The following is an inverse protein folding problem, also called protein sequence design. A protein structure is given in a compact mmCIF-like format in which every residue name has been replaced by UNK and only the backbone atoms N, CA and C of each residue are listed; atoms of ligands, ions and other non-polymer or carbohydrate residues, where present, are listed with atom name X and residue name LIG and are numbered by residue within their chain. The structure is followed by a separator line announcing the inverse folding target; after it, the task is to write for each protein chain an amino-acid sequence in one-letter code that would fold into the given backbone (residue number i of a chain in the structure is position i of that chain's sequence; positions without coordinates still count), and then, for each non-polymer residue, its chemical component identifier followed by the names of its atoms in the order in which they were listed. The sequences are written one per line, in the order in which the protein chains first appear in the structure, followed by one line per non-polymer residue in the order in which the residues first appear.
data_IF_261015256413
#
_entry.id   IF_261015256413
#
_cell.length_a   1.000
_cell.length_b   1.000
_cell.length_c   1.000
_cell.angle_alpha   90.00
_cell.angle_beta   90.00
_cell.angle_gamma   90.00
#
_symmetry.space_group_name_H-M   'P 1'
#
loop_
_entity.id
_entity.type
_entity.pdbx_description
1 polymer ?
#
# COMPACT_ATOMS: atom_id res chain seq x y z
N UNK A 1 -18.27 8.18 12.25
CA UNK A 1 -16.90 7.36 11.97
C UNK A 1 -15.67 8.07 12.63
N UNK A 2 -14.73 7.68 12.81
CA UNK A 2 -13.32 8.31 13.28
C UNK A 2 -12.64 9.07 12.36
N UNK A 3 -12.43 9.93 12.51
CA UNK A 3 -11.73 10.75 11.57
C UNK A 3 -10.68 10.68 10.77
N UNK A 4 -10.05 9.67 11.38
CA UNK A 4 -8.76 9.21 10.21
C UNK A 4 -9.72 8.43 8.76
N UNK A 5 -10.48 7.92 9.46
CA UNK A 5 -11.06 7.07 8.26
C UNK A 5 -12.25 7.71 7.31
N UNK A 6 -12.37 8.84 8.32
CA UNK A 6 -13.43 9.36 7.19
C UNK A 6 -12.15 10.52 6.25
N UNK A 7 -11.14 11.11 6.65
CA UNK A 7 -10.21 11.20 5.50
C UNK A 7 -9.92 10.45 4.38
N UNK A 8 -9.65 9.03 5.12
CA UNK A 8 -9.24 7.69 4.27
C UNK A 8 -10.12 7.57 3.43
N UNK A 9 -11.67 7.71 3.67
CA UNK A 9 -12.64 7.82 2.73
C UNK A 9 -12.38 9.04 1.27
N UNK A 10 -12.14 9.87 2.14
CA UNK A 10 -11.85 11.24 1.24
C UNK A 10 -11.12 10.88 0.05
N UNK A 11 -10.44 10.68 0.37
CA UNK A 11 -8.93 10.09 -0.41
C UNK A 11 -9.26 9.45 -1.32
N UNK A 12 -10.43 8.48 -1.32
CA UNK A 12 -10.42 7.57 -2.09
C UNK A 12 -10.23 6.21 -1.41
N UNK A 13 -10.18 5.90 -0.45
CA UNK A 13 -10.01 4.60 0.44
C UNK A 13 -11.28 4.12 0.29
N UNK A 14 -11.68 2.39 0.42
CA UNK A 14 -12.18 1.79 0.58
C UNK A 14 -12.79 1.00 1.98
N UNK A 15 -13.11 2.41 2.84
CA UNK A 15 -13.25 2.47 4.28
C UNK A 15 -14.63 1.46 4.61
N UNK A 16 -15.69 1.94 4.23
CA UNK A 16 -16.85 1.43 4.54
C UNK A 16 -16.46 -0.07 4.03
N UNK A 17 -16.45 -0.56 2.94
CA UNK A 17 -16.08 -2.00 2.91
C UNK A 17 -15.36 -2.81 3.68
N UNK A 18 -14.05 -2.06 3.86
CA UNK A 18 -13.07 -2.77 4.65
C UNK A 18 -13.76 -3.10 6.20
N UNK A 19 -14.06 -1.83 6.77
CA UNK A 19 -14.81 -1.92 8.00
C UNK A 19 -15.48 -2.78 8.42
N UNK A 20 -16.56 -3.27 7.65
CA UNK A 20 -17.42 -4.42 7.31
C UNK A 20 -16.80 -5.65 7.19
N UNK A 21 -16.47 -5.83 6.34
CA UNK A 21 -15.81 -7.44 5.38
C UNK A 21 -14.50 -7.43 6.11
N UNK A 22 -13.85 -6.78 6.04
CA UNK A 22 -12.48 -7.22 7.26
C UNK A 22 -12.42 -6.91 8.81
N UNK A 23 -12.36 -5.85 8.72
CA UNK A 23 -12.38 -5.30 10.60
C UNK A 23 -13.77 -5.42 11.17
N UNK A 24 -14.38 -6.47 10.64
CA UNK A 24 -15.88 -6.83 11.74
C UNK A 24 -16.56 -5.66 11.91
N UNK A 25 -16.49 -4.22 11.75
CA UNK A 25 -16.70 -3.39 12.12
C UNK A 25 -16.55 -2.42 13.09
N UNK A 26 -15.50 -2.79 13.54
CA UNK A 26 -14.22 -2.48 14.50
C UNK A 26 -13.00 -1.25 14.14
N UNK A 27 -13.81 -0.14 14.71
CA UNK A 27 -13.25 1.14 14.04
C UNK A 27 -11.87 1.35 14.45
N UNK A 28 -11.66 1.10 16.01
CA UNK A 28 -10.42 1.06 16.82
C UNK A 28 -9.67 -0.04 16.29
N UNK A 29 -10.07 -1.35 15.90
CA UNK A 29 -9.23 -2.26 15.13
C UNK A 29 -8.53 -1.65 14.33
N UNK A 30 -9.76 -1.44 13.17
CA UNK A 30 -9.12 -0.57 11.28
C UNK A 30 -8.40 0.28 12.34
N UNK A 31 -8.26 1.36 12.81
CA UNK A 31 -7.52 2.36 12.92
C UNK A 31 -5.67 2.03 13.63
N UNK A 32 -5.89 0.73 14.29
CA UNK A 32 -4.70 0.02 15.30
C UNK A 32 -3.96 -0.77 13.74
N UNK A 33 -4.74 -1.33 12.93
CA UNK A 33 -4.32 -2.06 11.83
C UNK A 33 -3.46 -0.99 11.14
N UNK A 34 -4.02 0.03 10.10
CA UNK A 34 -3.54 0.52 9.36
C UNK A 34 -2.09 1.74 10.20
N UNK A 35 -2.23 1.80 11.38
CA UNK A 35 -1.26 2.56 11.71
C UNK A 35 0.25 1.48 12.17
N UNK A 36 0.12 0.12 11.91
CA UNK A 36 1.24 -0.79 11.06
C UNK A 36 1.93 -0.95 10.32
N UNK A 37 1.06 0.18 9.21
CA UNK A 37 2.14 0.54 8.05
C UNK A 37 3.53 1.10 8.01
N UNK A 38 3.50 1.66 9.38
CA UNK A 38 4.28 2.68 9.46
C UNK A 38 5.97 1.61 9.59
N UNK A 39 5.61 0.27 10.15
CA UNK A 39 6.55 -0.57 10.12
C UNK A 39 6.70 -1.20 9.39
N UNK A 40 5.73 -1.45 8.47
CA UNK A 40 5.85 -2.42 7.30
C UNK A 40 6.99 -2.19 6.34
N UNK A 41 7.94 -3.31 5.73
CA UNK A 41 9.07 -3.02 4.97
C UNK A 41 8.98 -3.86 3.58
N UNK A 42 8.28 -3.67 3.04
CA UNK A 42 7.72 -4.66 1.60
C UNK A 42 8.33 -3.41 1.15
N UNK A 43 7.84 -1.79 0.74
CA UNK A 43 8.25 -1.03 -0.22
C UNK A 43 9.54 -0.63 0.07
N UNK A 44 10.72 -0.35 1.65
CA UNK A 44 11.81 -0.67 1.31
C UNK A 44 12.47 -2.47 0.97
N UNK A 45 11.87 -3.56 0.38
CA UNK A 45 12.57 -4.23 -0.12
C UNK A 45 11.95 -4.49 -1.45
N UNK A 46 10.89 -3.41 -1.92
CA UNK A 46 11.29 -3.32 -3.28
C UNK A 46 11.64 -2.32 -3.98
N UNK A 47 11.99 -1.30 -3.38
CA UNK A 47 13.46 -0.78 -3.44
C UNK A 47 14.20 -1.05 -3.64
N UNK A 48 14.81 -1.88 -2.95
CA UNK A 48 16.38 -2.71 -2.80
C UNK A 48 16.64 -3.61 -3.94
N UNK A 49 15.12 -4.52 -3.63
CA UNK A 49 15.14 -5.08 -5.23
C UNK A 49 15.54 -4.55 -6.46
N UNK A 50 14.59 -3.44 -6.72
CA UNK A 50 15.19 -2.77 -7.98
C UNK A 50 16.49 -2.24 -7.88
N UNK A 51 16.68 -1.52 -7.32
CA UNK A 51 18.02 -1.50 -7.30
C UNK A 51 19.65 -2.52 -7.49
N UNK A 52 18.80 -3.15 -7.07
CA UNK A 52 19.60 -5.01 -7.04
C UNK A 52 19.69 -5.75 -8.77
N UNK A 53 18.51 -4.82 -9.17
CA UNK A 53 17.75 -5.89 -10.48
C UNK A 53 17.52 -6.83 -10.05
N UNK A 54 16.83 -7.57 -9.29
CA UNK A 54 16.40 -9.00 -8.75
C UNK A 54 15.02 -8.63 -9.20
N UNK A 55 14.32 -9.31 -10.59
CA UNK A 55 13.16 -8.92 -10.66
C UNK A 55 12.09 -9.95 -9.90
N UNK A 56 12.66 -10.97 -9.78
CA UNK A 56 11.67 -11.95 -8.46
C UNK A 56 11.66 -11.14 -7.69
N UNK A 57 12.76 -10.72 -6.79
CA UNK A 57 12.10 -10.07 -5.29
C UNK A 57 11.34 -8.63 -5.79
N UNK A 58 11.50 -8.01 -6.98
CA UNK A 58 10.38 -7.35 -6.97
C UNK A 58 9.44 -7.55 -7.14
N UNK A 59 9.10 -8.89 -8.12
CA UNK A 59 7.73 -9.61 -7.99
C UNK A 59 7.56 -9.47 -6.50
N UNK A 60 8.17 -10.50 -5.48
CA UNK A 60 7.39 -11.01 -4.28
C UNK A 60 7.34 -10.10 -3.36
N UNK A 61 7.79 -8.63 -3.27
CA UNK A 61 7.83 -7.37 -2.62
C UNK A 61 6.87 -6.77 -2.78
N UNK A 62 6.81 -6.70 -4.15
CA UNK A 62 5.38 -5.85 -4.83
C UNK A 62 4.01 -6.57 -4.51
N UNK A 63 3.75 -7.80 -4.73
CA UNK A 63 3.03 -8.49 -4.64
C UNK A 63 2.53 -8.22 -3.14
N UNK A 64 3.65 -8.90 -1.74
CA UNK A 64 3.40 -8.67 -0.73
C UNK A 64 2.34 -7.33 -0.29
N UNK A 65 3.27 -6.24 -1.02
CA UNK A 65 2.54 -4.65 -1.06
C UNK A 65 1.38 -4.40 -1.09
N UNK A 66 0.80 -4.98 -2.78
CA UNK A 66 -0.42 -4.79 -3.07
C UNK A 66 -1.71 -5.62 -1.93
N UNK A 67 -1.06 -6.97 -1.73
CA UNK A 67 -1.96 -7.68 -0.60
C UNK A 67 -2.23 -6.69 0.51
N UNK A 68 -1.28 -5.82 1.15
CA UNK A 68 -1.47 -5.38 2.37
C UNK A 68 -2.59 -4.56 2.13
N UNK A 69 -2.29 -3.44 0.65
CA UNK A 69 -3.03 -2.52 0.62
C UNK A 69 -4.17 -2.59 0.66
N UNK A 70 -4.75 -3.60 0.00
CA UNK A 70 -5.77 -4.46 -0.19
C UNK A 70 -6.70 -4.64 0.83
N UNK A 71 -5.85 -5.58 2.00
CA UNK A 71 -6.46 -5.31 3.41
C UNK A 71 -6.50 -4.31 4.18
N UNK A 72 -5.55 -2.99 3.91
CA UNK A 72 -6.35 -1.74 4.63
C UNK A 72 -7.47 -1.33 4.31
N UNK A 73 -7.12 -1.59 3.11
CA UNK A 73 -8.34 -0.71 1.99
C UNK A 73 -8.26 0.73 1.54
N UNK A 74 -6.76 0.74 1.12
CA UNK A 74 -5.95 1.46 0.77
C UNK A 74 -5.94 1.62 -0.37
N UNK A 75 -7.25 1.69 -1.83
CA UNK A 75 -7.30 1.76 -2.71
C UNK A 75 -6.49 2.71 -3.54
N UNK A 76 -6.27 3.64 -3.80
CA UNK A 76 -5.54 3.85 -4.49
C UNK A 76 -4.28 3.53 -4.45
N UNK A 77 -3.53 3.30 -3.27
CA UNK A 77 -2.15 2.65 -3.48
C UNK A 77 -2.26 1.13 -3.72
N UNK A 78 -3.08 0.46 -3.85
CA UNK A 78 -3.61 -0.69 -4.24
C UNK A 78 -3.57 -1.12 -5.84
N UNK A 79 -4.21 0.65 -6.36
CA UNK A 79 -4.62 0.39 -8.02
C UNK A 79 -3.52 0.80 -8.45
N UNK A 80 -2.78 1.68 -8.26
CA UNK A 80 -1.50 2.10 -8.13
C UNK A 80 0.04 0.55 -8.38
N UNK A 81 -0.12 -0.31 -7.32
CA UNK A 81 1.05 -1.03 -7.31
C UNK A 81 0.34 -2.42 -8.07
N UNK A 82 -0.43 -2.32 -8.36
CA UNK A 82 -0.87 -3.55 -9.74
C UNK A 82 -0.21 -3.21 -10.36
N UNK A 83 0.15 -2.05 -11.16
CA UNK A 83 0.81 -2.32 -12.10
C UNK A 83 2.60 -2.54 -12.30
N UNK A 84 2.87 -2.22 -11.04
CA UNK A 84 4.23 -3.00 -10.92
C UNK A 84 4.60 -4.31 -10.42
N UNK A 85 3.24 -4.91 -9.82
CA UNK A 85 3.34 -6.26 -9.63
C UNK A 85 3.22 -7.15 -11.23
N UNK A 86 2.24 -6.82 -12.41
CA UNK A 86 2.26 -7.07 -13.56
C UNK A 86 3.80 -7.01 -14.24
N UNK A 87 4.19 -5.94 -13.96
CA UNK A 87 5.13 -5.88 -14.71
C UNK A 87 5.88 -6.92 -14.38
N UNK A 88 6.19 -6.81 -13.07
CA UNK A 88 7.52 -7.69 -12.10
C UNK A 88 7.01 -9.71 -12.51
N UNK A 89 5.77 -9.42 -13.10
CA UNK A 89 5.28 -10.89 -13.30
C UNK A 89 5.85 -11.41 -14.59
N UNK A 90 5.71 -10.64 -15.08
CA UNK A 90 6.44 -10.26 -16.68
C UNK A 90 7.94 -10.66 -16.93
N UNK A 91 8.46 -11.02 -15.95
CA UNK A 91 9.88 -10.82 -15.89
C UNK A 91 10.55 -9.55 -15.93
N UNK A 92 10.18 -8.23 -16.33
CA UNK A 92 10.30 -7.09 -16.31
C UNK A 92 10.28 -5.89 -15.21
N UNK A 93 11.21 -4.77 -15.30
CA UNK A 93 10.92 -4.32 -14.57
C UNK A 93 10.96 -2.37 -15.08
N UNK A 94 10.11 -2.53 -16.57
CA UNK A 94 10.07 -1.50 -17.39
C UNK A 94 9.35 -0.41 -16.46
N UNK A 95 9.62 1.04 -16.40
CA UNK A 95 8.97 1.75 -16.26
C UNK A 95 9.48 1.92 -14.40
N UNK A 96 9.94 1.24 -14.06
CA UNK A 96 10.59 1.08 -12.11
C UNK A 96 10.93 2.15 -11.50
N UNK A 97 11.62 2.91 -12.67
CA UNK A 97 12.84 3.93 -12.12
C UNK A 97 11.95 5.27 -11.72
N UNK A 98 10.17 5.52 -12.38
CA UNK A 98 9.92 6.46 -11.90
C UNK A 98 8.79 5.87 -11.47
N UNK A 99 7.98 4.74 -11.36
CA UNK A 99 6.85 4.15 -10.96
C UNK A 99 7.20 4.00 -9.30
N UNK A 100 8.49 3.17 -8.74
CA UNK A 100 8.84 3.33 -7.67
C UNK A 100 8.77 4.92 -6.93
N UNK A 101 9.72 5.69 -7.62
CA UNK A 101 9.52 6.48 -6.79
C UNK A 101 7.84 7.42 -6.55
N UNK A 102 7.59 7.33 -7.41
CA UNK A 102 5.98 7.65 -7.37
C UNK A 102 4.91 7.05 -5.89
N UNK A 103 5.52 5.66 -6.36
CA UNK A 103 4.26 4.80 -5.19
C UNK A 103 4.66 5.66 -3.87
N UNK A 104 6.25 5.77 -3.38
CA UNK A 104 7.08 5.86 -2.52
C UNK A 104 6.66 7.29 -1.83
N UNK A 105 6.36 8.10 -2.84
CA UNK A 105 5.50 9.39 -2.35
C UNK A 105 3.90 9.00 -1.88
N UNK A 106 3.31 8.51 -2.62
CA UNK A 106 1.97 8.22 -2.33
C UNK A 106 1.48 7.53 -0.98
N UNK A 107 2.72 6.57 -0.79
CA UNK A 107 2.45 5.59 0.54
C UNK A 107 3.25 6.86 1.51
N UNK A 108 4.23 7.61 1.73
CA UNK A 108 4.58 8.49 2.63
C UNK A 108 3.43 10.06 2.93
N UNK A 109 2.96 9.73 1.92
CA UNK A 109 1.21 10.81 1.85
C UNK A 109 0.51 9.74 3.21
N UNK A 110 0.27 8.86 2.78
CA UNK A 110 -0.95 7.89 3.89
C UNK A 110 -0.35 7.83 4.75
N UNK A 111 0.96 7.71 5.16
CA UNK A 111 1.91 7.02 6.55
C UNK A 111 1.36 8.72 7.41
N UNK A 112 1.64 9.81 6.45
CA UNK A 112 1.07 11.29 7.31
C UNK A 112 -0.02 11.46 7.88
N UNK A 113 -1.12 10.82 7.01
CA UNK A 113 -2.56 11.43 6.99
C UNK A 113 -2.32 10.30 8.02
N UNK A 114 -2.13 8.63 8.46
CA UNK A 114 -2.02 8.28 9.39
C UNK A 114 -1.75 8.64 10.63
N UNK A 115 -0.64 8.79 10.65
CA UNK A 115 0.08 9.17 11.82
C UNK A 115 -0.18 10.56 12.28
N UNK A 116 -1.33 12.04 11.75
CA UNK A 116 -1.30 12.85 12.05
C UNK A 116 -3.05 12.72 12.68
N UNK A 117 -3.30 11.59 12.35
CA UNK A 117 -4.85 11.96 12.72
C UNK A 117 -5.12 10.25 13.85
#
# INVERSE_FOLDING_TARGET
MNQLLTILEAEGCSVSTTLQDTMMGKEQFYVKMLKKLENNKSLDSLEEAFAKGDVQACFAASHDLKGMYASLGLTPLHEFCKGIVETARAGKTDGFETSIPQLRAMHTKFLEIIASN
#
